data_IF_824983673286
#
_entry.id   IF_824983673286
#
_cell.length_a   1.000
_cell.length_b   1.000
_cell.length_c   1.000
_cell.angle_alpha   90.00
_cell.angle_beta   90.00
_cell.angle_gamma   90.00
#
_symmetry.space_group_name_H-M   'P 1'
#
loop_
_entity.id
_entity.type
_entity.pdbx_description
1 polymer ?
#
# COMPACT_ATOMS: atom_id res chain seq x y z
N UNK A 1 -6.45 -30.39 -29.86
CA UNK A 1 -7.15 -30.90 -28.18
C UNK A 1 -7.32 -29.09 -27.97
N UNK A 2 -8.59 -28.44 -28.01
CA UNK A 2 -9.36 -27.42 -27.74
C UNK A 2 -9.24 -27.17 -26.21
N UNK A 3 -8.81 -26.38 -25.37
CA UNK A 3 -8.78 -25.88 -24.16
C UNK A 3 -9.86 -25.72 -24.02
N UNK A 4 -10.87 -26.17 -23.31
CA UNK A 4 -11.97 -25.49 -22.62
C UNK A 4 -12.00 -24.15 -22.36
N UNK A 5 -12.67 -23.23 -22.87
CA UNK A 5 -13.31 -21.72 -22.21
C UNK A 5 -13.90 -21.90 -21.01
N UNK A 6 -13.50 -21.89 -19.85
CA UNK A 6 -14.14 -21.92 -18.75
C UNK A 6 -14.42 -20.33 -18.64
N UNK A 7 -15.93 -20.50 -18.75
CA UNK A 7 -16.30 -19.14 -18.51
C UNK A 7 -16.73 -19.01 -16.90
N UNK A 8 -15.38 -18.67 -16.21
CA UNK A 8 -15.33 -18.11 -14.92
C UNK A 8 -15.50 -16.48 -15.30
N UNK A 9 -16.24 -15.63 -15.12
CA UNK A 9 -15.97 -14.94 -14.61
C UNK A 9 -15.46 -14.40 -13.32
N UNK A 10 -13.97 -14.92 -13.86
CA UNK A 10 -12.96 -14.46 -12.68
C UNK A 10 -13.40 -13.47 -12.00
N UNK A 11 -14.16 -13.34 -10.63
CA UNK A 11 -13.98 -12.16 -9.91
C UNK A 11 -12.31 -11.78 -9.36
N UNK A 12 -12.23 -10.54 -9.49
CA UNK A 12 -10.73 -9.87 -9.06
C UNK A 12 -10.83 -10.16 -7.05
N UNK A 13 -9.72 -10.48 -6.79
CA UNK A 13 -9.86 -10.05 -5.02
C UNK A 13 -9.57 -9.25 -5.06
N UNK A 14 -10.66 -8.62 -3.82
CA UNK A 14 -10.69 -7.23 -3.27
C UNK A 14 -9.23 -6.68 -2.81
N UNK A 15 -8.60 -6.19 -2.65
CA UNK A 15 -7.34 -5.86 -2.41
C UNK A 15 -7.26 -4.21 -1.16
N UNK A 16 -6.76 -4.88 0.36
CA UNK A 16 -6.51 -3.66 1.13
C UNK A 16 -5.56 -3.40 1.49
N UNK A 17 -4.71 -2.20 1.51
CA UNK A 17 -3.54 -1.85 1.71
C UNK A 17 -3.99 -0.96 3.27
N UNK A 18 -3.10 -1.12 4.28
CA UNK A 18 -3.01 -0.62 5.74
C UNK A 18 -1.70 -0.32 5.81
N UNK A 19 -1.81 0.94 5.95
CA UNK A 19 -0.46 1.61 6.20
C UNK A 19 -0.25 2.35 7.93
N UNK A 20 0.43 2.04 8.75
CA UNK A 20 0.88 2.36 9.75
C UNK A 20 1.85 3.11 9.93
N UNK A 21 1.67 4.26 10.07
CA UNK A 21 2.50 5.13 10.58
C UNK A 21 3.36 5.45 11.57
N UNK A 22 4.54 6.02 11.38
CA UNK A 22 5.82 5.98 12.87
C UNK A 22 5.85 4.70 13.59
N UNK A 23 5.35 3.75 13.52
CA UNK A 23 5.82 2.40 13.95
C UNK A 23 7.02 1.62 13.30
N UNK A 24 7.38 0.96 14.13
CA UNK A 24 8.97 0.11 13.85
C UNK A 24 8.19 -1.62 13.80
N UNK A 25 8.36 -2.26 13.47
CA UNK A 25 8.21 -3.63 13.53
C UNK A 25 8.28 -3.88 14.97
N UNK A 26 9.26 -3.71 15.56
CA UNK A 26 9.80 -3.91 17.25
C UNK A 26 8.75 -3.09 18.07
N UNK A 27 8.03 -2.42 17.69
CA UNK A 27 7.24 -1.28 18.25
C UNK A 27 6.00 -1.92 18.17
N UNK A 28 5.52 -2.43 17.14
CA UNK A 28 3.79 -3.13 16.62
C UNK A 28 3.95 -4.20 17.76
N UNK A 29 5.15 -5.15 17.59
CA UNK A 29 5.15 -6.25 18.37
C UNK A 29 4.73 -5.82 20.08
N UNK A 30 5.89 -4.59 20.59
CA UNK A 30 5.29 -4.63 21.75
C UNK A 30 4.26 -3.82 22.22
N UNK A 31 3.39 -3.26 21.74
CA UNK A 31 2.36 -1.87 21.96
C UNK A 31 1.08 -2.76 21.33
N UNK A 32 1.13 -3.53 20.04
CA UNK A 32 0.00 -4.08 19.37
C UNK A 32 -0.07 -5.59 19.49
N UNK A 33 0.52 -6.27 20.16
CA UNK A 33 0.32 -7.60 20.17
C UNK A 33 -0.80 -8.14 19.79
N UNK A 34 -1.96 -8.15 20.33
CA UNK A 34 -3.68 -8.70 20.44
C UNK A 34 -3.53 -8.66 18.35
N UNK A 35 -3.20 -7.61 17.61
CA UNK A 35 -2.84 -6.99 16.80
C UNK A 35 -2.62 -8.19 15.67
N UNK A 36 -1.14 -8.17 16.43
CA UNK A 36 0.33 -9.05 15.55
C UNK A 36 -0.48 -10.67 15.28
N UNK A 37 -1.10 -10.95 16.97
CA UNK A 37 -1.48 -12.56 16.69
C UNK A 37 -2.81 -12.61 16.15
N UNK A 38 -3.64 -11.93 15.88
CA UNK A 38 -5.09 -11.66 14.83
C UNK A 38 -4.62 -11.83 13.47
N UNK A 39 -3.76 -10.65 13.50
CA UNK A 39 -3.51 -11.32 11.45
C UNK A 39 -2.81 -11.77 11.34
N UNK A 40 -1.54 -12.41 12.47
CA UNK A 40 -1.30 -13.99 11.81
C UNK A 40 -2.11 -15.08 12.03
N UNK A 41 -2.59 -15.42 12.57
CA UNK A 41 -3.65 -16.79 13.41
C UNK A 41 -4.89 -16.60 12.02
N UNK A 42 -5.73 -15.46 12.22
CA UNK A 42 -6.67 -15.24 11.36
C UNK A 42 -6.59 -15.30 9.91
N UNK A 43 -5.86 -14.15 9.74
CA UNK A 43 -5.31 -13.87 8.36
C UNK A 43 -4.78 -14.54 7.58
N UNK A 44 -3.69 -15.61 8.42
CA UNK A 44 -2.87 -16.37 8.48
C UNK A 44 -1.50 -15.39 7.27
N UNK A 45 -1.54 -14.33 8.05
CA UNK A 45 -0.09 -13.62 7.29
C UNK A 45 1.03 -13.56 7.42
N UNK A 46 1.82 -13.28 6.39
CA UNK A 46 3.25 -13.72 6.20
C UNK A 46 3.84 -12.29 6.63
N UNK A 47 5.00 -12.33 7.75
CA UNK A 47 5.70 -11.54 7.75
C UNK A 47 6.74 -11.54 7.12
N UNK A 48 7.02 -9.94 6.43
CA UNK A 48 8.56 -10.00 5.62
C UNK A 48 9.02 -9.82 6.33
N UNK A 49 10.06 -10.56 6.73
CA UNK A 49 11.40 -10.30 7.51
C UNK A 49 12.48 -9.62 6.72
N UNK A 50 13.33 -8.80 7.48
CA UNK A 50 14.20 -7.97 7.31
C UNK A 50 13.94 -6.81 6.06
N UNK A 51 12.47 -6.34 5.87
CA UNK A 51 11.95 -5.42 4.99
C UNK A 51 12.60 -4.19 5.75
N UNK A 52 13.02 -3.38 5.44
CA UNK A 52 14.53 -2.17 5.61
C UNK A 52 13.43 -0.57 5.02
N UNK A 53 13.04 0.42 6.25
CA UNK A 53 12.96 1.21 5.89
C UNK A 53 14.11 2.02 4.75
N UNK A 54 13.21 2.76 3.44
CA UNK A 54 14.18 3.13 2.43
C UNK A 54 14.56 4.31 2.79
N UNK A 55 14.14 5.15 4.11
CA UNK A 55 14.84 6.43 4.37
C UNK A 55 14.26 6.88 5.81
N UNK A 56 14.77 8.03 6.52
CA UNK A 56 14.50 8.78 7.53
C UNK A 56 12.65 9.12 7.42
N UNK A 57 12.31 9.66 8.29
CA UNK A 57 10.57 9.96 8.35
C UNK A 57 9.56 8.96 7.25
N UNK A 58 8.64 9.38 7.41
CA UNK A 58 7.29 8.62 6.97
C UNK A 58 7.32 8.82 5.83
N UNK A 59 7.81 9.97 5.11
CA UNK A 59 7.42 10.64 3.94
C UNK A 59 8.29 9.62 2.59
N UNK A 60 9.96 9.25 2.95
CA UNK A 60 10.39 8.54 2.04
C UNK A 60 10.20 6.99 1.50
N UNK A 61 9.28 6.75 2.73
CA UNK A 61 9.10 5.09 2.83
C UNK A 61 7.67 5.08 2.33
N UNK A 62 6.76 6.26 2.44
CA UNK A 62 5.47 6.14 1.48
C UNK A 62 5.65 6.20 0.26
N UNK A 63 6.23 7.17 0.19
CA UNK A 63 6.79 7.76 -1.47
C UNK A 63 7.36 6.65 -2.52
N UNK A 64 8.27 5.79 -1.49
CA UNK A 64 8.76 4.57 -2.30
C UNK A 64 8.26 3.54 -2.85
N UNK A 65 6.66 3.43 -1.62
CA UNK A 65 6.14 2.45 -1.36
C UNK A 65 5.07 2.42 -2.78
N UNK A 66 4.52 3.53 -2.49
CA UNK A 66 3.23 3.79 -3.24
C UNK A 66 3.29 4.57 -4.67
N UNK A 67 4.61 5.06 -4.81
CA UNK A 67 4.98 5.50 -6.42
C UNK A 67 5.78 4.51 -6.84
N UNK A 68 6.23 3.85 -6.31
CA UNK A 68 7.74 2.88 -6.63
C UNK A 68 8.76 3.32 -7.37
N UNK A 69 8.90 4.95 -6.60
CA UNK A 69 10.64 5.53 -6.99
C UNK A 69 11.08 5.84 -6.07
N UNK A 70 12.55 6.09 -5.51
CA UNK A 70 13.02 6.72 -4.91
C UNK A 70 13.29 7.98 -4.46
N UNK A 71 13.34 9.17 -3.70
CA UNK A 71 13.69 10.58 -3.62
C UNK A 71 14.90 10.38 -2.91
N UNK A 72 15.82 11.10 -4.45
CA UNK A 72 17.02 11.36 -4.33
C UNK A 72 17.46 12.72 -3.22
N UNK A 73 16.22 13.55 -3.68
CA UNK A 73 16.35 15.22 -2.58
C UNK A 73 15.10 15.45 -1.94
N UNK A 74 15.34 16.09 -0.96
CA UNK A 74 14.39 15.79 -0.05
C UNK A 74 13.30 17.06 -0.46
N UNK A 75 13.50 17.88 -1.38
CA UNK A 75 12.95 18.70 -1.88
C UNK A 75 12.12 18.70 -3.48
N UNK A 76 12.57 17.32 -3.90
CA UNK A 76 11.77 16.43 -5.26
C UNK A 76 10.18 16.13 -4.76
N UNK A 77 9.93 16.66 -3.61
CA UNK A 77 8.48 16.36 -3.08
C UNK A 77 7.49 17.67 -3.23
N UNK A 78 8.16 18.24 -3.29
CA UNK A 78 7.06 19.88 -3.67
C UNK A 78 6.56 20.36 -5.14
N UNK A 79 7.13 19.55 -6.42
CA UNK A 79 7.32 20.10 -7.41
C UNK A 79 5.58 19.85 -8.07
N UNK A 80 6.21 18.14 -8.37
CA UNK A 80 4.80 17.73 -9.20
C UNK A 80 3.35 16.89 -8.54
N UNK A 81 2.32 17.29 -9.36
CA UNK A 81 1.52 16.46 -8.85
C UNK A 81 1.71 14.46 -8.36
N UNK A 82 0.94 14.08 -7.77
CA UNK A 82 1.06 12.42 -7.94
C UNK A 82 0.26 11.82 -8.83
N UNK A 83 -0.90 12.78 -9.79
CA UNK A 83 -1.43 12.62 -10.97
C UNK A 83 -0.54 12.15 -12.21
N UNK A 84 0.48 13.04 -12.18
CA UNK A 84 1.61 12.86 -13.32
C UNK A 84 2.63 11.59 -12.54
N UNK A 85 2.37 10.67 -11.68
CA UNK A 85 3.18 9.57 -11.15
C UNK A 85 2.36 8.18 -11.58
N UNK A 86 3.66 7.54 -10.99
CA UNK A 86 3.03 6.09 -11.08
C UNK A 86 2.33 5.44 -9.24
N UNK A 87 1.50 5.84 -9.82
CA UNK A 87 0.59 5.67 -7.79
C UNK A 87 -0.19 3.92 -8.35
N UNK A 88 0.34 3.25 -7.18
CA UNK A 88 -0.19 2.09 -7.12
C UNK A 88 -1.75 1.78 -7.26
N UNK A 89 -2.33 3.03 -7.25
CA UNK A 89 -4.28 3.05 -6.95
C UNK A 89 -4.57 3.20 -8.33
N UNK A 90 -3.69 4.06 -9.32
CA UNK A 90 -3.61 4.52 -10.38
C UNK A 90 -3.52 2.81 -11.42
N UNK A 91 -2.77 1.88 -11.32
CA UNK A 91 -2.06 0.75 -11.51
C UNK A 91 -3.60 -0.28 -11.64
N UNK A 92 -3.95 -0.50 -10.32
CA UNK A 92 -5.25 -1.34 -9.94
C UNK A 92 -6.38 -0.59 -11.02
N UNK A 93 -6.74 0.80 -10.57
CA UNK A 93 -7.36 1.05 -11.36
C UNK A 93 -7.64 0.56 -13.07
N UNK A 94 -6.42 0.85 -13.55
CA UNK A 94 -6.24 0.31 -14.88
C UNK A 94 -6.49 -0.66 -15.11
N UNK A 95 -6.10 -1.72 -14.22
CA UNK A 95 -6.28 -3.29 -13.92
C UNK A 95 -7.60 -3.91 -14.14
N UNK A 96 -9.11 -2.56 -14.01
CA UNK A 96 -10.54 -2.52 -13.76
C UNK A 96 -10.79 -3.15 -12.39
N UNK A 97 -9.51 -1.97 -10.99
CA UNK A 97 -10.19 -2.25 -9.77
C UNK A 97 -10.98 -1.24 -9.48
N UNK A 98 -11.92 -0.81 -8.66
CA UNK A 98 -12.42 0.27 -8.04
C UNK A 98 -11.64 0.96 -6.79
N UNK A 99 -10.70 2.05 -6.73
CA UNK A 99 -9.82 2.45 -5.99
C UNK A 99 -9.97 3.38 -5.28
N UNK A 100 -9.69 3.37 -3.96
CA UNK A 100 -10.08 4.33 -2.34
C UNK A 100 -8.55 4.17 -2.09
N UNK A 101 -8.53 5.43 -1.72
CA UNK A 101 -7.49 5.70 -0.63
C UNK A 101 -8.22 7.01 0.54
N UNK A 102 -8.10 6.49 1.80
CA UNK A 102 -8.68 7.07 2.89
C UNK A 102 -6.94 7.67 3.69
N UNK A 103 -7.12 8.81 4.24
CA UNK A 103 -5.78 9.30 4.73
C UNK A 103 -6.53 10.26 5.91
N UNK A 104 -5.61 9.62 7.13
CA UNK A 104 -6.33 10.47 8.46
C UNK A 104 -5.84 11.90 8.57
N UNK A 105 -4.81 12.50 7.74
CA UNK A 105 -4.82 13.93 7.96
C UNK A 105 -5.97 14.93 7.17
N UNK A 106 -5.46 15.93 7.94
CA UNK A 106 -6.80 16.90 7.90
C UNK A 106 -7.01 17.59 6.46
N UNK A 107 -6.49 17.44 5.37
CA UNK A 107 -6.16 18.16 4.12
C UNK A 107 -6.10 16.93 2.89
N UNK A 108 -6.54 15.76 3.02
CA UNK A 108 -6.55 14.83 1.80
C UNK A 108 -7.77 14.51 1.72
N UNK A 109 -8.60 14.37 1.12
CA UNK A 109 -10.07 14.03 0.27
C UNK A 109 -10.41 13.02 0.04
N UNK A 110 -10.72 11.77 0.47
CA UNK A 110 -11.06 10.48 -0.31
C UNK A 110 -11.34 10.87 -1.92
N UNK A 111 -10.02 10.11 -2.22
CA UNK A 111 -10.16 10.07 -3.88
C UNK A 111 -10.99 8.93 -4.55
N UNK A 112 -12.09 8.97 -4.92
CA UNK A 112 -13.04 7.75 -6.01
C UNK A 112 -12.49 7.66 -7.28
N UNK A 113 -12.16 6.52 -7.92
CA UNK A 113 -12.17 6.66 -9.41
C UNK A 113 -12.44 5.30 -10.24
#
# INVERSE_FOLDING_TARGET
>A
MEFAKNNFTKHLPDVHILIFDSTSLSSMYRTMPKTVDYIREKYVATPFKYLNKVGINSRPNGYAFLLGRFLRHPLEYCIDSVDNDTFIGFEFRDLGYKTLMSEDWALEKMKWS
#
